data_IF_833097114688
#
_entry.id   IF_833097114688
#
_cell.length_a   1.000
_cell.length_b   1.000
_cell.length_c   1.000
_cell.angle_alpha   90.00
_cell.angle_beta   90.00
_cell.angle_gamma   90.00
#
_symmetry.space_group_name_H-M   'P 1'
#
loop_
_entity.id
_entity.type
_entity.pdbx_description
1 polymer ?
#
# COMPACT_ATOMS: atom_id res chain seq x y z
N UNK A 1 21.85 21.30 6.35
CA UNK A 1 20.07 20.08 5.92
C UNK A 1 20.91 18.92 6.31
N UNK A 2 22.82 18.54 6.45
CA UNK A 2 22.60 16.96 6.00
C UNK A 2 22.36 16.68 7.69
N UNK A 3 22.79 17.15 8.35
CA UNK A 3 22.73 16.89 10.10
C UNK A 3 20.82 16.73 10.99
N UNK A 4 20.41 17.63 9.74
CA UNK A 4 18.61 17.74 10.17
C UNK A 4 18.08 16.63 9.67
N UNK A 5 18.66 16.19 8.03
CA UNK A 5 17.97 14.84 7.13
C UNK A 5 18.53 13.40 7.89
N UNK A 6 20.17 13.59 8.60
CA UNK A 6 20.23 12.39 9.19
C UNK A 6 19.54 12.02 10.58
N UNK A 7 18.83 13.17 11.23
CA UNK A 7 18.26 12.83 12.76
C UNK A 7 16.82 12.55 12.13
N UNK A 8 16.12 12.93 11.09
CA UNK A 8 14.94 12.71 10.45
C UNK A 8 14.73 11.01 10.28
N UNK A 9 15.92 10.69 9.24
CA UNK A 9 15.92 9.67 9.15
C UNK A 9 16.22 8.56 9.57
N UNK A 10 16.71 8.44 10.85
CA UNK A 10 16.66 7.97 12.16
C UNK A 10 15.75 7.59 12.98
N UNK A 11 14.88 8.59 13.07
CA UNK A 11 13.52 8.31 13.42
C UNK A 11 12.50 7.78 12.70
N UNK A 12 12.73 7.74 11.38
CA UNK A 12 11.91 7.20 10.43
C UNK A 12 11.97 5.97 10.39
N UNK A 13 13.31 5.17 10.64
CA UNK A 13 13.23 3.71 10.57
C UNK A 13 13.47 3.50 11.96
N UNK A 14 13.65 3.75 13.05
CA UNK A 14 12.83 3.73 14.08
C UNK A 14 11.10 3.74 14.51
N UNK A 15 10.41 4.54 14.02
CA UNK A 15 8.72 4.29 13.82
C UNK A 15 8.91 3.07 12.76
N UNK A 16 9.50 3.12 11.54
CA UNK A 16 8.70 1.89 10.89
C UNK A 16 9.50 0.24 11.70
N UNK A 17 10.73 0.62 12.37
CA UNK A 17 11.13 -1.05 12.97
C UNK A 17 10.19 -0.92 14.39
N UNK A 18 9.37 0.00 14.67
CA UNK A 18 8.43 -0.43 15.89
C UNK A 18 7.00 -0.49 15.09
N UNK A 19 6.78 -0.28 14.28
CA UNK A 19 5.45 -0.89 13.79
C UNK A 19 5.86 -2.23 13.49
N UNK A 20 6.81 -2.89 12.76
CA UNK A 20 6.81 -4.12 11.76
C UNK A 20 6.10 -5.87 12.88
N UNK A 21 6.57 -5.46 14.35
CA UNK A 21 5.77 -6.97 14.90
C UNK A 21 4.57 -6.21 14.67
N UNK A 22 3.70 -5.47 15.25
CA UNK A 22 1.94 -5.32 14.54
C UNK A 22 2.00 -5.83 13.12
N UNK A 23 2.42 -5.17 12.17
CA UNK A 23 1.84 -5.66 10.55
C UNK A 23 2.51 -7.23 10.24
N UNK A 24 3.46 -7.61 11.17
CA UNK A 24 3.60 -9.19 10.90
C UNK A 24 2.52 -9.93 11.74
N UNK A 25 2.37 -9.48 12.40
CA UNK A 25 1.24 -10.68 13.55
C UNK A 25 -0.13 -9.94 12.58
N UNK A 26 -0.68 -8.99 12.69
CA UNK A 26 -1.44 -8.46 11.86
C UNK A 26 -2.02 -9.26 10.50
N UNK A 27 -1.05 -9.98 10.03
CA UNK A 27 -0.79 -10.64 8.82
C UNK A 27 -0.99 -12.02 8.79
N UNK A 28 -0.48 -12.12 10.03
CA UNK A 28 -0.55 -13.88 10.40
C UNK A 28 -1.68 -14.07 10.73
N UNK A 29 -2.59 -12.78 11.34
CA UNK A 29 -4.02 -13.62 11.95
C UNK A 29 -4.79 -13.47 10.90
N UNK A 30 -4.48 -12.13 9.91
CA UNK A 30 -5.45 -12.29 8.41
C UNK A 30 -5.01 -13.49 7.83
N UNK A 31 -4.02 -14.13 7.62
CA UNK A 31 -3.72 -15.05 7.07
C UNK A 31 -4.58 -16.51 7.31
N UNK A 32 -4.42 -16.97 8.65
CA UNK A 32 -4.74 -17.75 9.19
C UNK A 32 -6.63 -17.42 9.20
N UNK A 33 -6.97 -16.40 9.53
CA UNK A 33 -8.84 -16.34 9.38
C UNK A 33 -9.31 -16.48 7.59
N UNK A 34 -8.75 -16.49 6.79
CA UNK A 34 -8.34 -16.21 5.67
C UNK A 34 -8.48 -17.92 5.02
N UNK A 35 -7.72 -18.94 5.75
CA UNK A 35 -7.70 -19.82 5.56
C UNK A 35 -8.89 -20.98 6.18
N UNK A 36 -9.20 -20.19 7.51
CA UNK A 36 -10.39 -20.79 8.00
C UNK A 36 -11.95 -20.64 7.40
N UNK A 37 -12.13 -20.28 6.50
CA UNK A 37 -13.19 -20.15 5.49
C UNK A 37 -13.28 -21.22 5.32
N UNK A 38 -14.92 -21.55 5.36
CA UNK A 38 -15.27 -22.98 5.06
C UNK A 38 -15.42 -23.16 3.47
N UNK A 39 -15.03 -24.01 2.53
CA UNK A 39 -15.10 -23.94 1.25
C UNK A 39 -16.23 -23.03 0.24
N UNK A 40 -17.35 -23.34 0.92
CA UNK A 40 -18.93 -23.38 0.41
C UNK A 40 -19.22 -21.65 0.47
N UNK A 41 -18.59 -20.76 1.44
CA UNK A 41 -18.45 -19.82 1.47
C UNK A 41 -17.83 -18.77 0.47
N UNK A 42 -18.31 -17.32 -0.05
CA UNK A 42 -17.83 -16.28 -0.77
C UNK A 42 -16.16 -16.11 -0.28
N UNK A 43 -15.37 -16.19 -0.57
CA UNK A 43 -13.95 -15.32 -0.04
C UNK A 43 -14.59 -13.72 0.15
N UNK A 44 -13.68 -12.86 1.41
CA UNK A 44 -14.10 -11.73 1.43
C UNK A 44 -13.74 -10.86 -0.17
N UNK A 45 -14.17 -9.88 -0.38
CA UNK A 45 -13.81 -9.03 -1.49
C UNK A 45 -12.43 -8.42 -1.98
N UNK A 46 -11.90 -8.66 -0.74
CA UNK A 46 -10.65 -8.03 -0.55
C UNK A 46 -9.27 -9.01 -0.72
N UNK A 47 -10.14 -10.65 -0.76
CA UNK A 47 -9.03 -11.33 -1.06
C UNK A 47 -9.73 -12.21 -2.26
N UNK A 48 -10.15 -11.68 -3.24
CA UNK A 48 -11.24 -11.92 -4.57
C UNK A 48 -10.41 -11.62 -5.57
N UNK A 49 -10.19 -12.29 -6.55
CA UNK A 49 -9.08 -11.73 -7.81
C UNK A 49 -10.42 -12.27 -8.79
N UNK A 50 -10.59 -10.75 -9.74
CA UNK A 50 -11.26 -10.93 -10.61
C UNK A 50 -10.37 -10.66 -12.07
N UNK A 51 -10.88 -10.74 -12.78
CA UNK A 51 -10.50 -10.08 -14.18
C UNK A 51 -10.01 -8.37 -14.30
N UNK A 52 -8.71 -8.18 -14.70
CA UNK A 52 -8.19 -7.10 -14.13
C UNK A 52 -8.77 -5.90 -15.58
N UNK A 53 -9.86 -4.73 -15.11
CA UNK A 53 -10.01 -4.05 -16.44
C UNK A 53 -9.57 -2.43 -15.85
N UNK A 54 -9.38 -2.34 -14.55
CA UNK A 54 -8.75 -1.03 -14.12
C UNK A 54 -7.55 -1.40 -12.94
N UNK A 55 -6.66 -0.65 -13.17
CA UNK A 55 -5.57 -0.69 -12.05
C UNK A 55 -5.21 0.77 -11.45
N UNK A 56 -5.64 0.58 -10.17
CA UNK A 56 -5.47 1.78 -9.28
C UNK A 56 -4.09 1.94 -8.82
N UNK A 57 -3.12 2.41 -9.06
CA UNK A 57 -1.88 2.83 -9.13
C UNK A 57 -1.55 4.15 -7.89
N UNK A 58 -1.36 3.40 -6.80
CA UNK A 58 -0.66 4.74 -5.21
C UNK A 58 0.76 4.75 -5.78
N UNK A 59 0.90 5.98 -6.01
CA UNK A 59 2.11 6.50 -5.91
C UNK A 59 2.63 7.35 -4.98
N UNK A 60 3.55 6.68 -4.12
CA UNK A 60 4.01 7.42 -3.11
C UNK A 60 5.99 8.35 -3.72
N UNK A 61 5.47 9.55 -3.22
CA UNK A 61 6.63 10.47 -3.60
C UNK A 61 6.88 11.57 -2.69
N UNK A 62 8.38 12.49 -2.15
CA UNK A 62 8.39 13.24 -1.43
C UNK A 62 7.21 14.62 -1.79
N UNK A 63 7.20 15.80 -0.63
CA UNK A 63 6.58 16.91 -0.91
C UNK A 63 7.62 17.75 -1.07
N UNK A 64 9.06 17.35 -0.89
CA UNK A 64 9.82 18.41 -0.76
C UNK A 64 11.05 17.68 -1.73
N UNK A 65 11.55 18.39 -2.81
CA UNK A 65 13.10 18.33 -3.26
C UNK A 65 14.44 18.29 -2.80
N UNK A 66 15.32 18.21 -3.14
CA UNK A 66 16.86 18.26 -2.72
C UNK A 66 16.73 16.67 -2.21
N UNK A 67 16.37 15.28 -2.39
CA UNK A 67 16.09 14.19 -1.84
C UNK A 67 17.57 13.55 -3.40
N UNK A 68 17.96 13.72 -4.19
CA UNK A 68 18.34 13.58 -5.37
C UNK A 68 17.80 12.88 -6.31
N UNK A 69 18.13 11.87 -6.86
CA UNK A 69 17.04 10.59 -8.03
C UNK A 69 16.00 10.16 -7.05
N UNK A 70 15.72 10.47 -5.75
CA UNK A 70 14.40 9.52 -4.53
C UNK A 70 13.34 9.78 -5.28
N UNK A 71 12.83 11.13 -6.03
CA UNK A 71 11.58 11.18 -6.57
C UNK A 71 11.87 10.77 -7.89
N UNK A 72 12.41 11.30 -9.11
CA UNK A 72 13.09 11.10 -10.05
C UNK A 72 12.34 9.13 -10.05
N UNK A 73 13.17 8.56 -9.56
CA UNK A 73 13.35 7.08 -9.61
C UNK A 73 12.06 6.62 -9.95
N UNK A 74 11.51 6.78 -8.87
CA UNK A 74 9.80 6.01 -8.64
C UNK A 74 8.71 6.68 -9.39
N UNK A 75 9.14 8.02 -9.76
CA UNK A 75 7.86 8.77 -10.81
C UNK A 75 7.99 8.31 -12.07
N UNK A 76 9.72 7.85 -12.54
CA UNK A 76 9.91 6.61 -13.59
C UNK A 76 9.26 5.52 -13.95
N UNK A 77 9.63 4.47 -13.23
CA UNK A 77 9.13 3.15 -12.73
C UNK A 77 7.62 3.35 -12.87
N UNK A 78 7.19 4.27 -11.93
CA UNK A 78 5.59 4.06 -11.96
C UNK A 78 4.96 4.69 -13.76
N UNK A 79 5.76 5.67 -14.66
CA UNK A 79 5.41 6.15 -16.11
C UNK A 79 5.85 4.86 -16.99
N UNK A 80 6.62 3.85 -16.48
CA UNK A 80 7.19 3.35 -17.28
C UNK A 80 6.06 1.59 -16.99
N UNK A 81 5.94 1.83 -15.76
CA UNK A 81 4.39 0.94 -15.57
C UNK A 81 3.10 1.40 -16.27
N UNK A 82 2.60 2.42 -16.20
CA UNK A 82 1.69 3.39 -16.86
C UNK A 82 1.42 2.86 -18.13
N UNK A 83 2.57 3.05 -19.20
CA UNK A 83 3.10 3.23 -20.22
C UNK A 83 3.31 1.13 -20.91
N UNK A 84 3.55 0.31 -19.92
CA UNK A 84 3.54 -0.91 -20.11
C UNK A 84 2.03 -1.49 -20.28
N UNK A 85 0.90 -1.06 -19.46
CA UNK A 85 -0.04 -1.64 -18.80
C UNK A 85 -0.95 -1.79 -19.79
N UNK A 86 -1.93 -3.20 -19.65
CA UNK A 86 -2.76 -3.16 -20.71
C UNK A 86 -3.78 -3.05 -20.51
N UNK A 87 -4.33 -2.22 -18.91
CA UNK A 87 -5.49 -1.43 -18.71
C UNK A 87 -5.18 -0.66 -18.26
N UNK A 88 -6.47 0.04 -18.51
CA UNK A 88 -6.20 1.73 -17.66
C UNK A 88 -5.94 1.34 -16.78
N UNK A 89 -4.86 2.62 -16.22
CA UNK A 89 -3.98 2.44 -14.74
C UNK A 89 -4.72 4.37 -14.69
N UNK A 90 -5.18 4.17 -13.23
CA UNK A 90 -5.48 5.28 -12.49
C UNK A 90 -5.10 5.42 -11.22
N UNK A 91 -4.42 7.08 -10.74
CA UNK A 91 -3.70 7.32 -9.85
C UNK A 91 -4.41 7.54 -8.93
N UNK A 92 -3.72 7.53 -7.65
CA UNK A 92 -3.29 7.83 -6.32
C UNK A 92 -2.35 8.35 -5.77
N UNK A 93 -2.23 9.94 -5.55
CA UNK A 93 -0.60 10.49 -5.62
C UNK A 93 -0.70 10.90 -4.13
N UNK A 94 0.91 10.38 -3.47
CA UNK A 94 1.04 10.70 -2.02
C UNK A 94 2.73 11.43 -2.52
N UNK A 95 2.44 12.94 -2.56
CA UNK A 95 3.54 13.83 -2.40
C UNK A 95 2.85 14.23 -3.51
N UNK A 96 3.90 15.84 -3.27
CA UNK A 96 3.77 16.89 -4.21
C UNK A 96 4.60 16.50 -5.43
N UNK A 97 5.55 16.29 -5.17
CA UNK A 97 6.23 15.46 -6.47
C UNK A 97 5.79 14.50 -7.30
N UNK A 98 5.64 13.47 -7.37
CA UNK A 98 4.50 12.50 -8.07
C UNK A 98 3.45 12.93 -8.91
N UNK A 99 2.67 13.85 -7.76
CA UNK A 99 1.01 14.81 -8.06
C UNK A 99 1.65 15.87 -9.34
N UNK A 100 2.58 16.72 -8.96
CA UNK A 100 2.97 17.61 -9.78
C UNK A 100 3.42 17.11 -11.44
N UNK A 101 4.60 15.97 -11.13
CA UNK A 101 4.65 15.13 -12.60
C UNK A 101 3.92 14.68 -13.09
N UNK A 102 2.55 13.67 -12.28
CA UNK A 102 1.72 12.84 -13.02
C UNK A 102 0.45 13.68 -13.36
N UNK A 103 0.34 15.08 -13.07
CA UNK A 103 -0.30 16.19 -13.98
C UNK A 103 0.34 16.81 -15.94
N UNK A 104 1.35 17.04 -15.13
CA UNK A 104 1.80 17.11 -16.53
C UNK A 104 1.92 16.19 -18.00
N UNK A 105 2.01 14.90 -16.97
CA UNK A 105 2.46 13.48 -17.77
C UNK A 105 1.23 13.28 -18.64
N UNK A 106 0.09 13.69 -17.91
CA UNK A 106 -1.57 13.92 -18.64
C UNK A 106 -2.48 12.02 -18.00
N UNK A 107 -1.74 11.86 -16.29
CA UNK A 107 -2.20 10.42 -15.90
C UNK A 107 -3.26 10.77 -15.05
N UNK A 108 -4.01 9.90 -15.19
CA UNK A 108 -5.19 10.13 -14.88
C UNK A 108 -5.61 10.27 -13.52
N UNK A 109 -5.61 11.04 -12.55
CA UNK A 109 -5.19 11.37 -11.18
C UNK A 109 -6.82 11.47 -10.84
N UNK A 110 -7.32 10.30 -9.66
CA UNK A 110 -8.40 10.09 -9.05
C UNK A 110 -8.41 10.80 -7.49
N UNK A 111 -7.49 10.84 -6.87
CA UNK A 111 -7.27 11.19 -5.72
C UNK A 111 -5.32 11.74 -5.41
N UNK A 112 -5.49 12.63 -4.63
CA UNK A 112 -4.10 13.27 -4.31
C UNK A 112 -3.75 13.67 -2.77
N UNK A 113 -2.70 13.14 -2.22
CA UNK A 113 -2.78 13.62 -0.81
C UNK A 113 -1.41 14.18 -0.96
N UNK A 114 -1.32 15.16 -0.09
CA UNK A 114 0.22 16.36 0.01
C UNK A 114 0.58 16.85 1.23
N UNK A 115 1.80 17.20 1.84
CA UNK A 115 1.69 17.79 3.21
C UNK A 115 1.61 16.91 4.30
N UNK A 116 1.64 15.68 3.87
CA UNK A 116 2.00 14.39 5.27
C UNK A 116 3.58 14.77 5.72
N UNK A 117 2.98 14.58 6.98
CA UNK A 117 4.35 14.91 8.12
C UNK A 117 5.55 13.92 7.65
N UNK A 118 6.52 14.46 8.10
CA UNK A 118 8.06 13.51 8.25
C UNK A 118 8.23 12.49 8.80
N UNK A 119 7.11 12.55 10.05
CA UNK A 119 6.88 11.22 11.05
C UNK A 119 4.94 10.99 11.11
N UNK A 120 4.58 10.69 9.96
CA UNK A 120 3.23 10.34 9.70
C UNK A 120 2.30 9.36 10.98
N UNK A 121 1.48 9.83 11.75
CA UNK A 121 0.77 9.54 12.49
C UNK A 121 -0.21 8.22 11.63
N UNK A 122 -0.98 6.99 12.34
CA UNK A 122 -2.27 6.22 11.29
C UNK A 122 -2.89 7.14 10.91
N UNK A 123 -3.62 8.00 11.63
CA UNK A 123 -4.33 8.85 11.17
C UNK A 123 -4.45 10.10 10.27
N UNK A 124 -2.84 10.18 9.81
CA UNK A 124 -2.97 10.88 8.63
C UNK A 124 -2.71 10.09 7.12
N UNK A 125 -2.68 8.90 7.30
CA UNK A 125 -2.53 7.99 6.18
C UNK A 125 -3.85 7.44 5.88
N UNK A 126 -4.36 7.32 7.31
CA UNK A 126 -6.03 6.39 7.18
C UNK A 126 -7.38 6.99 5.94
N UNK A 127 -6.88 8.22 5.47
CA UNK A 127 -7.29 8.52 4.60
C UNK A 127 -7.50 7.89 2.76
N UNK A 128 -5.94 8.17 3.12
CA UNK A 128 -5.15 7.22 1.61
C UNK A 128 -5.78 5.47 1.77
N UNK A 129 -5.66 5.05 3.04
CA UNK A 129 -6.14 3.45 3.01
C UNK A 129 -7.41 3.40 2.39
N UNK A 130 -8.16 3.95 2.97
CA UNK A 130 -9.75 4.11 2.43
C UNK A 130 -9.98 4.18 1.46
N UNK A 131 -9.31 5.71 0.36
CA UNK A 131 -9.83 5.88 -0.46
C UNK A 131 -9.56 4.32 -1.75
N UNK A 132 -7.88 3.56 -1.48
CA UNK A 132 -7.39 2.84 -2.26
C UNK A 132 -8.88 1.50 -1.88
N UNK A 133 -9.38 1.22 -0.62
CA UNK A 133 -10.30 0.08 -0.40
C UNK A 133 -11.97 0.19 -1.32
N UNK A 134 -11.90 1.15 -0.63
CA UNK A 134 -13.40 2.02 -1.18
C UNK A 134 -13.57 1.54 -2.73
N UNK A 135 -12.58 2.22 -3.40
CA UNK A 135 -12.51 2.59 -4.66
C UNK A 135 -11.97 0.98 -5.39
N UNK A 136 -11.23 0.43 -4.34
CA UNK A 136 -11.70 -1.57 -4.84
C UNK A 136 -13.36 -2.13 -4.60
N UNK A 137 -13.51 -1.93 -3.64
CA UNK A 137 -14.42 -2.41 -3.63
C UNK A 137 -16.04 -2.04 -3.97
N UNK A 138 -16.09 -0.65 -4.57
CA UNK A 138 -16.50 -0.17 -5.37
C UNK A 138 -16.49 -0.45 -6.94
N UNK A 139 -15.49 -0.95 -7.05
CA UNK A 139 -15.50 -1.61 -8.47
C UNK A 139 -14.47 -0.56 -9.57
N UNK A 140 -14.29 0.35 -8.95
CA UNK A 140 -13.45 1.34 -9.88
C UNK A 140 -11.96 0.93 -9.96
N UNK A 141 -11.48 0.21 -9.20
CA UNK A 141 -10.13 -0.44 -8.83
C UNK A 141 -9.94 -2.43 -9.34
N UNK A 142 -9.83 -2.68 -10.15
CA UNK A 142 -9.81 -4.26 -9.91
C UNK A 142 -8.58 -4.90 -9.40
N UNK A 143 -7.73 -3.72 -9.45
CA UNK A 143 -6.45 -4.35 -8.64
C UNK A 143 -5.43 -2.83 -8.00
N UNK A 144 -5.32 -2.85 -6.86
CA UNK A 144 -4.45 -1.79 -6.54
C UNK A 144 -2.77 -2.13 -6.17
N UNK A 145 -2.03 -1.24 -7.12
CA UNK A 145 -0.56 -1.11 -6.90
C UNK A 145 0.30 -0.16 -6.25
N UNK A 146 1.05 -0.33 -5.48
CA UNK A 146 1.70 0.56 -5.21
C UNK A 146 3.07 0.83 -5.62
N UNK A 147 3.25 2.23 -6.19
CA UNK A 147 4.74 2.80 -6.13
C UNK A 147 5.42 3.04 -5.37
N UNK A 148 6.61 2.79 -4.59
CA UNK A 148 7.21 3.42 -3.80
C UNK A 148 9.14 2.76 -3.53
N UNK A 149 9.46 3.77 -3.12
CA UNK A 149 10.99 3.83 -2.76
C UNK A 149 11.52 2.72 -1.66
N UNK A 150 11.75 1.32 -1.94
CA UNK A 150 12.33 0.79 -1.08
C UNK A 150 13.58 0.74 0.11
N UNK A 151 13.65 1.16 1.18
CA UNK A 151 15.04 1.45 2.05
C UNK A 151 15.62 0.38 2.52
N UNK A 152 17.12 0.14 1.80
CA UNK A 152 17.50 -1.27 1.66
C UNK A 152 18.53 -0.66 2.80
N UNK A 153 19.28 0.26 2.46
CA UNK A 153 20.12 0.97 3.28
C UNK A 153 20.39 2.41 3.58
N UNK A 154 21.32 3.36 4.11
CA UNK A 154 21.92 4.67 3.94
C UNK A 154 21.94 5.37 2.20
N UNK A 155 22.69 4.30 1.57
CA UNK A 155 23.41 4.19 0.42
C UNK A 155 21.91 4.03 -0.92
N UNK A 156 21.52 3.17 -0.05
CA UNK A 156 20.69 2.17 -1.61
C UNK A 156 19.52 2.10 -0.69
N UNK A 157 18.78 2.75 -2.22
CA UNK A 157 17.25 3.12 -2.44
C UNK A 157 17.17 2.31 -3.61
N UNK A 158 15.37 1.80 -3.53
CA UNK A 158 15.66 1.25 -4.96
C UNK A 158 13.88 1.27 -4.96
N UNK A 159 13.30 2.45 -6.21
CA UNK A 159 12.13 1.78 -6.32
C UNK A 159 11.43 0.60 -6.87
N UNK A 160 10.16 -0.07 -6.21
CA UNK A 160 9.31 -1.11 -6.27
C UNK A 160 7.78 -0.75 -6.58
N UNK A 161 7.45 -1.79 -7.35
CA UNK A 161 6.05 -1.82 -7.21
C UNK A 161 5.68 -3.13 -6.25
N UNK A 162 4.58 -3.04 -5.66
CA UNK A 162 4.20 -4.04 -5.15
C UNK A 162 2.23 -4.24 -5.21
N UNK A 163 1.92 -5.18 -5.53
CA UNK A 163 0.79 -5.14 -4.91
C UNK A 163 -0.32 -5.35 -3.71
N UNK A 164 -1.24 -4.19 -3.68
CA UNK A 164 -1.95 -4.38 -2.36
C UNK A 164 -2.98 -5.08 -2.37
N UNK A 165 -3.76 -4.85 -3.26
CA UNK A 165 -5.61 -5.57 -3.24
C UNK A 165 -5.56 -6.09 -4.72
N UNK A 166 -5.83 -7.10 -4.80
CA UNK A 166 -6.48 -7.75 -3.53
C UNK A 166 -5.58 -9.23 -3.06
N UNK A 167 -5.45 -9.02 -1.80
CA UNK A 167 -4.68 -9.42 -0.61
C UNK A 167 -4.00 -11.01 -0.97
N UNK A 168 -2.91 -11.33 -1.61
CA UNK A 168 -2.45 -12.26 -1.51
C UNK A 168 -2.20 -12.85 -0.67
N UNK A 169 -3.00 -14.00 0.22
CA UNK A 169 -2.73 -14.83 1.28
C UNK A 169 -1.22 -15.44 0.95
N UNK A 170 -0.71 -15.36 1.82
CA UNK A 170 1.32 -16.18 1.27
C UNK A 170 0.87 -17.66 1.43
N UNK A 171 1.21 -18.20 0.22
CA UNK A 171 1.09 -19.69 0.65
C UNK A 171 2.06 -20.28 1.71
N UNK A 172 1.93 -21.17 2.26
CA UNK A 172 2.95 -21.48 3.10
C UNK A 172 3.43 -21.12 4.25
N UNK A 173 2.64 -20.72 5.02
CA UNK A 173 2.71 -20.81 7.16
C UNK A 173 1.23 -21.16 7.31
N UNK A 174 1.32 -22.39 7.36
CA UNK A 174 0.58 -23.71 8.48
C UNK A 174 1.00 -23.41 9.59
N UNK A 175 0.64 -21.86 10.28
CA UNK A 175 0.79 -22.23 11.34
C UNK A 175 -0.15 -22.57 12.58
N UNK A 176 0.40 -23.91 13.01
CA UNK A 176 -0.57 -24.62 14.33
C UNK A 176 -0.99 -23.82 15.49
N UNK A 177 -1.56 -22.87 15.04
CA UNK A 177 -1.91 -22.09 16.18
C UNK A 177 -3.69 -22.12 16.31
N UNK A 178 -4.03 -22.97 17.43
CA UNK A 178 -5.63 -23.45 17.63
C UNK A 178 -5.76 -21.61 18.17
N UNK A 179 -6.42 -21.22 17.48
CA UNK A 179 -7.40 -19.46 17.71
C UNK A 179 -8.99 -20.26 17.50
N UNK A 180 -9.85 -19.55 18.84
CA UNK A 180 -11.10 -19.55 19.34
C UNK A 180 -11.18 -18.15 18.75
N UNK A 181 -12.19 -18.16 18.12
CA UNK A 181 -12.94 -17.18 17.39
C UNK A 181 -14.47 -16.70 18.35
N UNK A 182 -14.36 -15.51 18.75
CA UNK A 182 -15.76 -14.77 19.35
C UNK A 182 -15.90 -13.45 18.60
N UNK A 183 -17.17 -13.29 17.61
CA UNK A 183 -18.32 -14.11 17.72
C UNK A 183 -17.99 -15.36 16.38
N UNK A 184 -17.23 -15.21 15.62
CA UNK A 184 -16.98 -15.92 14.27
C UNK A 184 -15.89 -15.48 13.87
N UNK A 185 -15.46 -16.63 12.62
CA UNK A 185 -13.93 -15.81 11.80
C UNK A 185 -14.41 -14.31 10.65
N UNK A 186 -15.34 -15.22 10.53
CA UNK A 186 -15.87 -14.30 9.26
C UNK A 186 -16.35 -12.72 9.80
N UNK A 187 -17.09 -12.75 10.52
CA UNK A 187 -17.24 -11.18 11.53
C UNK A 187 -15.93 -10.75 11.48
N UNK A 188 -14.90 -10.92 12.38
CA UNK A 188 -13.55 -10.80 12.88
C UNK A 188 -13.12 -10.04 11.23
N UNK A 189 -13.23 -11.39 9.94
CA UNK A 189 -11.88 -10.78 9.02
C UNK A 189 -12.74 -9.42 8.50
N UNK A 190 -14.38 -9.28 8.24
CA UNK A 190 -14.74 -8.46 8.05
C UNK A 190 -14.48 -6.87 8.91
N UNK A 191 -14.53 -7.06 9.77
CA UNK A 191 -13.95 -6.17 10.63
C UNK A 191 -12.65 -5.78 10.59
N UNK A 192 -11.26 -6.76 10.82
CA UNK A 192 -10.25 -6.84 10.70
C UNK A 192 -9.48 -5.78 9.47
N UNK A 193 -9.91 -7.06 8.69
CA UNK A 193 -9.13 -6.72 7.39
C UNK A 193 -9.51 -4.61 6.96
N UNK A 194 -10.93 -4.27 7.06
CA UNK A 194 -10.61 -2.45 6.44
C UNK A 194 -9.62 -2.05 7.65
N UNK A 195 -9.49 -2.28 9.05
CA UNK A 195 -8.47 -1.69 10.23
C UNK A 195 -6.79 -1.86 9.66
N UNK A 196 -6.42 -2.90 9.10
CA UNK A 196 -5.40 -3.31 8.34
C UNK A 196 -4.63 -2.69 7.27
N UNK A 197 -5.72 -2.26 6.57
CA UNK A 197 -5.02 -1.67 5.15
C UNK A 197 -5.01 -0.03 5.24
#
# INVERSE_FOLDING_TARGET
MQMVAASKMRRAQEQALATRPYAEKAWEVLTFLASQRPAEEPPHPLLTYRSVNTIGLLLITGDRGLAGAYNHNVIRLAAEFIGEATSPVKLVTVGRKGRDFMLRYGGDILAEFTGIPDQPAFTDITPIARTLIDDFLGGTFDQVIIAYTDFINILVHRPALRQLLPIRAARETRVELEYIFEPDPRTILGQVLPRFT
#
